data_IF_831783171234
#
_entry.id   IF_831783171234
#
_cell.length_a   1.000
_cell.length_b   1.000
_cell.length_c   1.000
_cell.angle_alpha   90.00
_cell.angle_beta   90.00
_cell.angle_gamma   90.00
#
_symmetry.space_group_name_H-M   'P 1'
#
loop_
_entity.id
_entity.type
_entity.pdbx_description
1 polymer ?
#
# COMPACT_ATOMS: atom_id res chain seq x y z
N UNK A 1 -6.08 -16.80 -16.53
CA UNK A 1 -5.73 -17.09 -15.05
C UNK A 1 -6.92 -16.24 -14.46
N UNK A 2 -7.64 -16.53 -13.92
CA UNK A 2 -8.04 -15.64 -12.21
C UNK A 2 -7.45 -14.49 -12.07
N UNK A 3 -7.48 -13.65 -12.30
CA UNK A 3 -6.91 -12.10 -12.04
C UNK A 3 -6.62 -12.15 -10.38
N UNK A 4 -7.86 -12.85 -9.68
CA UNK A 4 -8.08 -12.72 -8.46
C UNK A 4 -6.59 -13.69 -7.69
N UNK A 5 -6.52 -14.56 -8.78
CA UNK A 5 -5.74 -15.67 -8.04
C UNK A 5 -4.58 -15.24 -8.03
N UNK A 6 -4.11 -14.65 -9.24
CA UNK A 6 -2.87 -13.41 -9.58
C UNK A 6 -2.29 -12.96 -8.33
N UNK A 7 -2.94 -12.25 -7.86
CA UNK A 7 -3.10 -10.92 -6.92
C UNK A 7 -2.75 -11.59 -5.38
N UNK A 8 -3.89 -12.48 -4.88
CA UNK A 8 -3.69 -13.29 -3.76
C UNK A 8 -2.30 -14.18 -3.68
N UNK A 9 -2.02 -14.80 -5.06
CA UNK A 9 -0.62 -15.56 -4.85
C UNK A 9 0.70 -14.35 -4.88
N UNK A 10 0.37 -13.50 -5.40
CA UNK A 10 1.63 -12.19 -5.42
C UNK A 10 1.31 -11.67 -3.81
N UNK A 11 0.11 -11.37 -2.91
CA UNK A 11 0.07 -10.86 -1.30
C UNK A 11 0.36 -12.10 -0.95
N UNK A 12 0.41 -13.44 -0.90
CA UNK A 12 0.85 -14.68 -0.30
C UNK A 12 2.50 -14.69 -0.80
N UNK A 13 2.98 -14.13 -1.34
CA UNK A 13 4.41 -14.10 -1.54
C UNK A 13 4.97 -13.14 -0.71
N UNK A 14 4.67 -11.79 -0.93
CA UNK A 14 4.90 -10.68 -0.13
C UNK A 14 4.76 -10.99 1.58
N UNK A 15 3.90 -11.45 2.09
CA UNK A 15 3.56 -12.13 3.68
C UNK A 15 4.51 -13.15 3.60
N UNK A 16 5.19 -13.90 2.99
CA UNK A 16 5.70 -14.92 3.42
C UNK A 16 7.55 -14.69 3.11
N UNK A 17 7.48 -13.72 2.54
CA UNK A 17 8.58 -12.97 2.39
C UNK A 17 9.05 -12.01 3.93
N UNK A 18 10.04 -10.94 4.51
CA UNK A 18 10.07 -9.81 5.22
C UNK A 18 9.40 -8.86 4.76
N UNK A 19 7.67 -9.04 5.22
CA UNK A 19 6.90 -8.27 4.97
C UNK A 19 7.53 -6.71 5.82
N UNK A 20 7.98 -6.58 7.01
CA UNK A 20 8.60 -5.56 7.94
C UNK A 20 9.45 -4.45 6.70
N UNK A 21 10.85 -5.35 6.21
CA UNK A 21 11.57 -4.63 5.11
C UNK A 21 10.47 -4.44 4.09
N UNK A 22 9.77 -5.49 3.50
CA UNK A 22 9.18 -4.69 1.80
C UNK A 22 8.31 -3.31 2.31
N UNK A 23 7.22 -3.40 3.51
CA UNK A 23 6.41 -2.01 3.69
C UNK A 23 7.22 -0.50 3.82
N UNK A 24 8.57 -1.03 4.77
CA UNK A 24 9.39 0.00 5.00
C UNK A 24 10.20 0.50 3.32
N UNK A 25 10.26 -0.42 2.91
CA UNK A 25 10.91 0.28 1.25
C UNK A 25 9.80 0.48 0.65
N UNK A 26 8.62 0.09 0.81
CA UNK A 26 7.53 0.79 -0.33
C UNK A 26 7.37 2.46 0.29
N UNK A 27 7.18 2.56 1.79
CA UNK A 27 6.65 3.65 1.90
C UNK A 27 7.95 4.86 2.16
N UNK A 28 9.47 4.43 2.00
CA UNK A 28 10.48 5.12 1.56
C UNK A 28 10.28 5.25 0.04
N UNK A 29 9.94 4.53 -1.24
CA UNK A 29 9.52 4.53 -2.36
C UNK A 29 8.41 5.25 -2.97
N UNK A 30 7.09 5.42 -1.75
CA UNK A 30 6.27 6.19 -2.01
C UNK A 30 6.48 7.41 -1.54
N UNK A 31 6.88 7.94 -0.93
CA UNK A 31 7.05 9.25 -0.52
C UNK A 31 8.39 10.06 -1.09
N UNK A 32 9.24 8.75 -1.87
CA UNK A 32 10.24 9.81 -3.10
C UNK A 32 9.14 10.17 -4.07
N UNK A 33 8.36 9.25 -4.58
CA UNK A 33 7.41 9.43 -5.78
C UNK A 33 6.50 10.55 -5.55
N UNK A 34 5.91 10.71 -4.30
CA UNK A 34 4.67 11.50 -3.73
C UNK A 34 4.69 12.42 -2.91
N UNK A 35 5.75 12.72 -2.43
CA UNK A 35 6.18 13.20 -1.05
C UNK A 35 4.84 14.35 -0.20
N UNK A 36 4.08 14.64 -0.68
CA UNK A 36 2.86 15.22 -0.13
C UNK A 36 2.38 14.20 0.63
N UNK A 37 2.45 13.16 -0.20
CA UNK A 37 1.29 11.92 1.25
C UNK A 37 2.70 11.90 2.60
N UNK A 38 3.65 12.28 2.17
CA UNK A 38 4.64 12.21 3.85
C UNK A 38 3.71 13.14 4.58
N UNK A 39 3.60 14.40 4.50
CA UNK A 39 2.75 15.38 5.05
C UNK A 39 1.35 15.01 6.06
N UNK A 40 0.93 14.06 5.43
CA UNK A 40 -0.39 13.22 6.09
C UNK A 40 0.02 12.09 7.11
N UNK A 41 1.16 12.27 7.62
CA UNK A 41 2.08 11.07 8.23
C UNK A 41 2.74 11.96 9.54
N UNK A 42 1.59 12.82 10.51
CA UNK A 42 2.28 13.91 11.82
C UNK A 42 4.10 13.34 12.27
N UNK A 43 4.17 12.00 12.06
CA UNK A 43 5.35 11.34 12.77
C UNK A 43 6.82 11.40 11.67
N UNK A 44 5.80 11.75 10.31
CA UNK A 44 7.18 11.33 9.83
C UNK A 44 7.14 13.14 8.38
N UNK A 45 5.99 13.80 9.35
CA UNK A 45 6.03 15.09 8.33
C UNK A 45 7.77 16.13 8.84
N UNK A 46 7.94 16.50 7.62
CA UNK A 46 8.91 17.28 7.60
C UNK A 46 10.61 16.35 7.45
N UNK A 47 10.93 15.08 8.32
CA UNK A 47 11.70 14.33 8.39
C UNK A 47 12.19 13.95 6.78
N UNK A 48 13.58 13.95 6.31
CA UNK A 48 14.23 13.61 5.61
C UNK A 48 13.58 11.85 4.89
N UNK A 49 12.91 11.57 3.76
CA UNK A 49 13.23 10.29 3.33
C UNK A 49 13.46 8.81 3.55
N UNK A 50 15.02 9.86 3.46
CA UNK A 50 15.78 8.40 3.69
C UNK A 50 16.57 8.05 5.16
N UNK A 51 15.76 9.34 6.15
CA UNK A 51 16.21 9.18 7.80
C UNK A 51 15.13 8.34 8.38
N UNK A 52 13.93 7.55 7.70
CA UNK A 52 12.41 7.32 8.13
C UNK A 52 12.96 5.98 8.56
N UNK A 53 13.79 4.96 8.38
CA UNK A 53 13.66 3.83 8.30
C UNK A 53 14.62 3.85 10.08
N UNK A 54 15.45 4.85 10.50
CA UNK A 54 15.57 4.91 11.50
C UNK A 54 14.87 5.41 12.55
N UNK A 55 13.63 5.94 12.45
CA UNK A 55 13.10 6.06 13.50
C UNK A 55 12.09 4.87 14.23
N UNK A 56 11.90 4.67 15.28
CA UNK A 56 11.63 3.21 15.90
C UNK A 56 9.99 3.14 15.28
N UNK A 57 9.00 4.08 15.23
CA UNK A 57 7.90 4.03 14.77
C UNK A 57 7.39 3.10 13.41
N UNK A 58 8.60 3.81 12.71
CA UNK A 58 8.54 3.65 10.97
C UNK A 58 8.29 2.12 11.11
N UNK A 59 9.00 1.41 11.20
CA UNK A 59 8.72 -0.43 10.56
C UNK A 59 7.67 -1.36 11.09
N UNK A 60 7.03 -0.59 12.35
CA UNK A 60 5.71 -1.38 12.80
C UNK A 60 4.64 -0.70 12.13
N UNK A 61 4.45 0.37 12.20
CA UNK A 61 3.80 1.34 11.64
C UNK A 61 3.41 1.08 10.01
N UNK A 62 4.29 0.73 9.14
CA UNK A 62 4.30 0.79 7.78
C UNK A 62 3.78 -0.70 7.50
N UNK A 63 4.65 -1.45 7.84
CA UNK A 63 3.86 -3.15 8.41
C UNK A 63 2.32 -3.18 8.53
N UNK A 64 2.16 -2.37 9.79
CA UNK A 64 0.30 -2.75 9.63
C UNK A 64 -0.24 -1.63 8.46
N UNK A 65 0.34 -0.70 7.75
CA UNK A 65 -0.62 0.16 6.57
C UNK A 65 -0.69 -1.10 5.51
N UNK A 66 0.65 -1.71 5.30
CA UNK A 66 0.54 -2.47 4.29
C UNK A 66 0.02 -3.57 4.26
N UNK A 67 -0.16 -4.16 5.31
CA UNK A 67 -0.84 -5.46 5.49
C UNK A 67 -2.25 -4.95 5.23
N UNK A 68 -2.50 -3.98 6.00
CA UNK A 68 -4.52 -3.55 5.90
C UNK A 68 -4.51 -3.46 4.26
N UNK A 69 -3.76 -2.72 3.46
CA UNK A 69 -3.57 -2.58 2.00
C UNK A 69 -3.87 -3.45 1.02
N UNK A 70 -2.81 -4.27 1.24
CA UNK A 70 -2.77 -5.96 0.51
C UNK A 70 -4.14 -6.86 1.43
N UNK A 71 -4.45 -6.94 2.78
CA UNK A 71 -5.71 -7.21 2.80
C UNK A 71 -7.03 -7.06 1.83
N UNK A 72 -7.21 -5.36 1.48
CA UNK A 72 -8.22 -4.66 1.21
C UNK A 72 -8.48 -4.63 -0.67
N UNK A 73 -7.07 -5.33 -1.03
CA UNK A 73 -6.71 -5.93 -2.85
C UNK A 73 -7.31 -7.37 -2.43
N UNK A 74 -7.23 -8.08 -1.59
CA UNK A 74 -7.47 -9.26 -1.31
C UNK A 74 -8.57 -9.71 -1.66
N UNK A 75 -9.98 -8.22 -1.49
CA UNK A 75 -11.45 -8.38 -1.46
C UNK A 75 -11.62 -8.42 -2.39
N UNK A 76 -10.99 -7.67 -3.55
CA UNK A 76 -11.53 -6.91 -4.95
C UNK A 76 -12.45 -7.79 -5.52
N UNK A 77 -11.97 -9.36 -5.35
CA UNK A 77 -12.86 -10.26 -6.30
C UNK A 77 -14.60 -10.51 -6.12
N UNK A 78 -14.79 -9.60 -4.59
CA UNK A 78 -16.13 -9.35 -4.00
C UNK A 78 -16.33 -7.92 -3.92
N UNK A 79 -17.04 -7.72 -5.08
CA UNK A 79 -17.45 -6.45 -4.81
C UNK A 79 -18.35 -5.68 -3.65
N UNK A 80 -19.15 -6.45 -3.02
CA UNK A 80 -19.86 -6.14 -1.34
C UNK A 80 -19.12 -6.18 -0.62
N UNK A 81 -18.42 -7.31 -0.56
CA UNK A 81 -17.14 -7.31 0.55
C UNK A 81 -16.11 -5.80 0.52
N UNK A 82 -15.49 -5.61 -0.68
CA UNK A 82 -15.31 -4.31 -1.08
C UNK A 82 -15.23 -3.55 -0.99
N UNK A 83 -17.11 -2.81 -1.36
CA UNK A 83 -17.56 -1.74 -0.79
C UNK A 83 -17.56 -1.27 0.58
N UNK A 84 -17.57 -2.49 1.64
CA UNK A 84 -18.13 -2.04 2.95
C UNK A 84 -16.25 -1.54 3.51
N UNK A 85 -15.10 -2.90 3.11
CA UNK A 85 -14.23 -1.92 3.65
C UNK A 85 -13.27 -1.06 3.29
N UNK A 86 -14.01 -0.52 2.02
CA UNK A 86 -13.91 0.35 1.51
C UNK A 86 -14.35 2.03 2.25
N UNK A 87 -14.89 1.52 2.19
CA UNK A 87 -15.89 3.04 2.76
C UNK A 87 -15.44 2.86 4.50
N UNK A 88 -14.99 2.02 5.53
CA UNK A 88 -14.51 2.15 6.87
C UNK A 88 -13.40 2.64 6.54
N UNK A 89 -12.35 2.32 5.60
CA UNK A 89 -11.05 2.90 5.54
C UNK A 89 -11.15 4.75 5.07
N UNK A 90 -12.00 4.77 4.07
CA UNK A 90 -12.16 6.15 3.71
C UNK A 90 -12.63 6.74 5.23
N UNK A 91 -13.58 6.10 6.20
CA UNK A 91 -14.22 6.71 7.31
C UNK A 91 -12.75 7.16 8.16
N UNK A 92 -12.00 6.02 8.66
CA UNK A 92 -10.73 6.50 9.55
C UNK A 92 -10.37 7.22 9.35
N UNK A 93 -10.07 7.86 8.02
CA UNK A 93 -8.69 8.55 7.21
C UNK A 93 -9.46 10.17 7.03
N UNK A 94 -10.88 9.84 6.93
CA UNK A 94 -11.28 11.45 7.00
C UNK A 94 -10.31 12.66 8.09
N UNK A 95 -10.07 12.25 8.90
CA UNK A 95 -9.96 13.14 10.16
C UNK A 95 -8.36 12.89 10.37
N UNK A 96 -7.83 12.27 9.11
CA UNK A 96 -6.31 12.50 9.17
C UNK A 96 -6.38 13.22 7.83
N UNK A 97 -7.24 13.63 6.99
CA UNK A 97 -6.91 14.64 6.15
C UNK A 97 -6.98 14.19 4.75
N UNK A 98 -7.14 13.07 4.72
CA UNK A 98 -7.24 12.38 2.97
C UNK A 98 -8.99 12.20 2.80
N UNK A 99 -9.19 13.21 1.69
CA UNK A 99 -10.51 13.23 1.58
C UNK A 99 -11.13 13.16 -0.19
N UNK A 100 -9.86 13.51 -0.88
CA UNK A 100 -10.16 13.60 -2.43
C UNK A 100 -10.11 12.52 -3.17
N UNK A 101 -9.66 11.32 -2.38
CA UNK A 101 -9.70 10.33 -3.40
C UNK A 101 -8.39 10.23 -3.69
N UNK A 102 -7.56 11.40 -4.23
CA UNK A 102 -6.44 11.24 -5.03
C UNK A 102 -5.33 10.30 -4.05
N UNK A 103 -4.75 10.31 -3.09
CA UNK A 103 -4.24 10.16 -1.69
C UNK A 103 -4.03 8.19 -2.37
N UNK A 104 -4.97 7.65 -2.61
CA UNK A 104 -5.31 6.33 -2.26
C UNK A 104 -5.20 5.91 -4.07
N UNK A 105 -5.16 7.16 -4.72
CA UNK A 105 -4.89 7.15 -6.72
C UNK A 105 -2.98 6.77 -5.96
N UNK A 106 -2.69 7.33 -5.85
CA UNK A 106 -1.11 7.59 -5.87
C UNK A 106 0.09 6.44 -4.88
N UNK A 107 -1.66 6.14 -3.88
CA UNK A 107 -0.69 5.03 -3.40
C UNK A 107 -0.62 3.93 -4.33
N UNK A 108 -1.77 3.51 -4.65
CA UNK A 108 -2.02 2.18 -5.81
C UNK A 108 -0.84 2.28 -6.74
N UNK A 109 -0.95 3.92 -7.19
CA UNK A 109 0.06 4.37 -8.76
C UNK A 109 1.73 4.03 -8.38
N UNK A 110 1.94 4.07 -6.46
CA UNK A 110 3.29 3.68 -6.08
C UNK A 110 3.28 2.04 -6.40
N UNK A 111 1.90 1.44 -5.68
CA UNK A 111 2.83 -0.12 -4.88
C UNK A 111 2.48 -1.00 -6.04
N UNK A 112 1.88 -0.75 -7.18
CA UNK A 112 2.21 -1.80 -8.95
C UNK A 112 3.35 -2.33 -9.27
N UNK A 113 4.38 -0.86 -8.99
CA UNK A 113 5.50 -0.97 -9.70
C UNK A 113 6.62 -1.51 -9.16
N UNK A 114 6.21 -0.86 -7.32
CA UNK A 114 7.04 -1.46 -6.69
C UNK A 114 7.17 -3.11 -6.17
N UNK A 115 5.57 -3.37 -6.05
CA UNK A 115 5.46 -5.23 -6.05
C UNK A 115 6.00 -5.54 -7.38
N UNK A 116 6.30 -5.68 -8.78
CA UNK A 116 6.58 -5.97 -9.90
C UNK A 116 8.15 -6.21 -9.48
N UNK A 117 8.83 -4.80 -8.90
CA UNK A 117 10.34 -4.86 -8.82
C UNK A 117 10.61 -6.44 -7.60
N UNK A 118 9.74 -5.98 -6.39
CA UNK A 118 10.24 -6.36 -5.03
C UNK A 118 9.90 -8.05 -5.53
N UNK A 119 9.05 -8.32 -6.31
CA UNK A 119 8.86 -9.84 -6.59
C UNK A 119 9.49 -10.23 -7.90
N UNK A 120 10.47 -9.69 -8.55
CA UNK A 120 11.28 -9.51 -9.39
C UNK A 120 10.61 -10.11 -10.95
N UNK A 121 9.60 -9.31 -11.22
CA UNK A 121 9.52 -9.68 -11.99
C UNK A 121 7.93 -10.76 -12.38
N UNK A 122 7.66 -11.24 -10.88
CA UNK A 122 6.74 -12.02 -10.89
C UNK A 122 5.50 -11.39 -10.56
N UNK A 123 5.30 -10.03 -10.51
CA UNK A 123 3.69 -9.40 -10.34
C UNK A 123 3.07 -9.41 -11.67
N UNK A 124 1.60 -9.49 -11.62
CA UNK A 124 0.88 -9.60 -12.83
C UNK A 124 0.76 -7.73 -12.79
N UNK A 125 1.11 -7.12 -13.16
CA UNK A 125 0.74 -5.62 -13.10
C UNK A 125 -0.74 -5.60 -13.66
N UNK A 126 -1.26 -6.16 -14.99
CA UNK A 126 -2.47 -6.08 -15.18
C UNK A 126 -3.62 -6.43 -14.41
N UNK A 127 -3.48 -7.43 -13.86
CA UNK A 127 -3.89 -8.29 -12.57
C UNK A 127 -4.25 -6.78 -11.35
N UNK A 128 -2.91 -6.51 -10.87
CA UNK A 128 -3.11 -5.63 -9.82
C UNK A 128 -3.66 -4.50 -10.60
N UNK A 129 -3.66 -3.60 -11.44
CA UNK A 129 -4.12 -2.62 -12.38
C UNK A 129 -6.06 -2.50 -12.28
N UNK A 130 -6.11 -4.17 -12.30
CA UNK A 130 -7.64 -4.29 -12.61
C UNK A 130 -8.25 -4.66 -10.96
N UNK A 131 -7.40 -4.47 -9.97
CA UNK A 131 -7.81 -4.97 -8.04
C UNK A 131 -7.69 -3.78 -7.62
N UNK A 132 -6.92 -2.65 -8.27
CA UNK A 132 -6.80 -1.00 -7.72
C UNK A 132 -7.37 -0.13 -8.18
N UNK A 133 -7.85 -0.32 -9.32
CA UNK A 133 -8.17 1.13 -10.60
C UNK A 133 -9.48 1.03 -10.56
#
# INVERSE_FOLDING_TARGET
>A
ADQMAAVKANIAAVKAGDVTKTAGDFFVFLFKKFPALQDKFPNYKGKSVDSLSSVATFAPHTTKVVAAVLDLVAKAGDAGVLAGAAKQVVADHVSRGVVSGAEYTDLFAALVPFLAAALGGACDQAAWTAATG
#
